data_IF_683897634393
#
_entry.id   IF_683897634393
#
_cell.length_a   1.000
_cell.length_b   1.000
_cell.length_c   1.000
_cell.angle_alpha   90.00
_cell.angle_beta   90.00
_cell.angle_gamma   90.00
#
_symmetry.space_group_name_H-M   'P 1'
#
loop_
_entity.id
_entity.type
_entity.pdbx_description
1 polymer ?
#
# COMPACT_ATOMS: atom_id res chain seq x y z
N UNK A 1 -20.80 7.33 2.70
CA UNK A 1 -19.38 6.62 2.62
C UNK A 1 -18.39 7.41 2.64
N UNK A 2 -17.68 6.44 3.10
CA UNK A 2 -16.34 7.28 4.51
C UNK A 2 -14.94 6.28 3.24
N UNK A 3 -13.87 7.23 2.37
CA UNK A 3 -12.68 6.58 2.39
C UNK A 3 -11.54 7.92 3.04
N UNK A 4 -10.38 6.89 3.83
CA UNK A 4 -9.29 7.77 4.04
C UNK A 4 -8.48 7.31 3.02
N UNK A 5 -7.30 7.98 2.58
CA UNK A 5 -5.95 7.89 2.32
C UNK A 5 -5.48 7.90 3.90
N UNK A 6 -4.49 6.53 4.39
CA UNK A 6 -4.09 6.35 5.08
C UNK A 6 -2.45 5.56 5.76
N UNK A 7 -1.82 5.95 6.44
CA UNK A 7 -0.32 6.12 6.32
C UNK A 7 -0.03 6.16 7.81
N UNK A 8 1.22 4.93 8.31
CA UNK A 8 1.72 4.75 9.81
C UNK A 8 3.45 4.84 9.62
N UNK A 9 3.90 5.54 10.14
CA UNK A 9 5.31 5.47 11.28
C UNK A 9 5.26 4.41 12.04
N UNK A 10 6.12 3.57 12.17
CA UNK A 10 6.40 2.29 13.13
C UNK A 10 7.60 2.56 14.04
N UNK A 11 7.96 2.32 14.90
CA UNK A 11 9.15 2.77 15.68
C UNK A 11 10.36 1.36 15.18
N UNK A 12 9.75 -0.09 14.51
CA UNK A 12 10.63 -0.79 13.95
C UNK A 12 10.08 -1.48 13.05
N UNK A 13 10.46 -2.32 12.33
CA UNK A 13 9.66 -3.32 10.81
C UNK A 13 8.45 -4.09 12.04
N UNK A 14 7.38 -3.64 11.27
CA UNK A 14 5.86 -4.60 12.05
C UNK A 14 6.30 -4.15 13.54
N UNK A 15 6.51 -2.58 14.17
CA UNK A 15 6.08 -2.54 15.43
C UNK A 15 5.19 -1.26 15.35
N UNK A 16 4.73 -1.25 16.61
CA UNK A 16 4.06 0.25 17.34
C UNK A 16 3.99 1.68 16.17
N UNK A 17 2.50 1.76 15.83
CA UNK A 17 2.29 2.58 15.40
C UNK A 17 3.18 4.07 16.62
N UNK A 18 3.78 4.65 15.57
CA UNK A 18 4.81 6.20 16.59
C UNK A 18 3.86 7.50 16.04
N UNK A 19 3.23 7.56 14.49
CA UNK A 19 2.51 8.63 13.70
C UNK A 19 1.86 7.78 13.03
N UNK A 20 0.58 8.22 12.84
CA UNK A 20 -0.37 8.01 11.74
C UNK A 20 -1.08 9.26 10.99
N UNK A 21 -1.07 8.84 9.45
CA UNK A 21 -1.87 10.22 9.19
C UNK A 21 -3.27 9.52 8.68
N UNK A 22 -3.71 10.38 7.98
CA UNK A 22 -4.99 9.60 7.10
C UNK A 22 -5.76 12.01 6.90
N UNK A 23 -6.10 11.44 5.24
CA UNK A 23 -7.05 12.30 4.19
C UNK A 23 -8.41 11.63 3.94
N UNK A 24 -9.26 12.31 4.03
CA UNK A 24 -10.40 11.93 3.54
C UNK A 24 -10.41 12.47 2.05
N UNK A 25 -11.15 11.51 1.42
CA UNK A 25 -11.35 11.51 0.09
C UNK A 25 -12.62 11.01 -0.37
N UNK A 26 -13.28 11.78 -1.43
CA UNK A 26 -14.75 11.41 -1.93
C UNK A 26 -14.50 10.69 -3.62
N UNK A 27 -15.12 9.91 -3.89
CA UNK A 27 -15.26 9.52 -5.78
C UNK A 27 -16.28 10.48 -6.16
N UNK A 28 -15.90 11.44 -6.77
CA UNK A 28 -16.61 12.27 -8.17
C UNK A 28 -16.65 11.51 -9.24
N UNK A 29 -17.66 11.19 -10.20
CA UNK A 29 -17.56 10.72 -10.91
C UNK A 29 -17.86 11.75 -12.01
N UNK A 30 -17.52 11.43 -13.73
CA UNK A 30 -17.61 11.95 -14.40
C UNK A 30 -17.12 13.42 -14.07
N UNK A 31 -15.54 13.72 -13.49
CA UNK A 31 -14.71 14.61 -13.86
C UNK A 31 -13.44 14.45 -13.81
N UNK A 32 -12.28 15.28 -14.47
CA UNK A 32 -10.85 15.14 -14.72
C UNK A 32 -10.25 14.86 -13.27
N UNK A 33 -11.11 14.96 -12.26
CA UNK A 33 -10.62 15.10 -10.84
C UNK A 33 -11.04 13.36 -10.14
N UNK A 34 -11.69 12.46 -10.30
CA UNK A 34 -12.32 11.87 -9.90
C UNK A 34 -12.42 11.42 -8.43
N UNK A 35 -11.03 11.53 -7.75
CA UNK A 35 -10.85 11.65 -6.27
C UNK A 35 -11.16 12.95 -5.62
N UNK A 36 -11.50 13.49 -4.88
CA UNK A 36 -10.99 14.29 -4.31
C UNK A 36 -10.92 14.52 -2.57
N UNK A 37 -10.23 15.42 -2.41
CA UNK A 37 -9.72 15.14 -0.84
C UNK A 37 -10.85 16.43 -0.52
N UNK A 38 -11.01 15.99 0.98
CA UNK A 38 -11.77 17.22 1.44
C UNK A 38 -10.59 17.89 2.42
N UNK A 39 -11.62 18.50 3.48
CA UNK A 39 -11.18 19.48 4.39
C UNK A 39 -10.46 18.58 5.66
N UNK A 40 -11.00 17.27 5.51
CA UNK A 40 -10.49 16.50 6.95
C UNK A 40 -9.42 15.69 6.58
N UNK A 41 -8.05 16.24 7.17
CA UNK A 41 -7.06 15.60 7.64
C UNK A 41 -6.31 15.39 9.06
N UNK A 42 -5.76 14.17 9.41
CA UNK A 42 -5.76 14.00 10.57
C UNK A 42 -3.94 12.98 10.67
N UNK A 43 -3.28 13.85 11.84
CA UNK A 43 -2.19 13.43 11.99
C UNK A 43 -1.76 13.56 13.51
N UNK A 44 -1.04 12.25 14.17
CA UNK A 44 -1.24 11.80 15.77
C UNK A 44 0.05 11.09 15.53
N UNK A 45 0.97 12.04 17.07
CA UNK A 45 1.94 10.62 17.23
C UNK A 45 1.95 9.99 18.48
N UNK A 46 2.28 9.16 18.72
CA UNK A 46 2.31 8.01 19.74
C UNK A 46 3.59 7.45 20.32
N UNK A 47 3.63 7.00 21.84
CA UNK A 47 4.81 6.83 22.21
C UNK A 47 4.71 4.82 21.84
N UNK A 48 5.64 4.23 21.77
CA UNK A 48 5.76 3.17 21.16
C UNK A 48 6.10 2.24 23.02
N UNK A 49 5.99 0.98 22.95
CA UNK A 49 6.18 0.14 23.59
C UNK A 49 7.97 0.01 24.11
N UNK A 50 8.23 0.14 23.48
CA UNK A 50 10.28 0.43 23.11
C UNK A 50 10.45 1.58 22.31
N UNK A 51 12.29 1.62 22.77
CA UNK A 51 12.81 2.97 21.98
C UNK A 51 12.75 2.34 20.18
N UNK A 52 12.55 2.90 19.73
CA UNK A 52 12.68 3.93 18.14
C UNK A 52 13.81 2.80 17.41
N UNK A 53 13.57 2.26 16.85
CA UNK A 53 15.43 0.98 15.99
C UNK A 53 15.83 2.55 14.79
N UNK A 54 17.37 2.82 14.77
CA UNK A 54 18.26 3.29 14.41
C UNK A 54 17.63 3.28 12.93
N UNK A 55 17.20 2.17 12.19
CA UNK A 55 16.64 2.07 11.04
C UNK A 55 15.67 3.14 10.69
N UNK A 56 14.67 2.77 11.37
CA UNK A 56 13.57 3.79 11.38
C UNK A 56 13.54 4.72 11.39
N UNK A 57 14.59 5.61 12.70
CA UNK A 57 14.93 6.48 12.68
C UNK A 57 15.42 7.62 11.07
N UNK A 58 16.03 6.39 10.93
CA UNK A 58 16.88 6.87 9.38
C UNK A 58 15.77 6.91 7.92
N UNK A 59 14.82 6.37 8.06
CA UNK A 59 13.59 6.34 7.00
C UNK A 59 12.86 7.86 7.53
N UNK A 60 11.94 7.27 8.74
CA UNK A 60 10.55 8.58 8.82
C UNK A 60 11.59 10.09 9.59
N UNK A 61 12.85 10.19 10.48
CA UNK A 61 13.77 10.87 11.32
C UNK A 61 12.38 11.44 12.29
N UNK A 62 11.46 10.42 12.98
CA UNK A 62 11.38 10.79 14.12
C UNK A 62 12.34 10.25 15.29
N UNK A 63 12.44 10.94 16.42
CA UNK A 63 13.81 9.72 17.02
C UNK A 63 12.43 10.14 18.61
N UNK A 64 13.14 9.19 19.53
CA UNK A 64 12.26 8.76 21.04
C UNK A 64 12.07 9.99 21.94
N UNK A 65 13.08 11.50 21.65
CA UNK A 65 12.77 12.42 22.49
C UNK A 65 11.40 13.41 21.63
N UNK A 66 10.76 13.19 20.33
CA UNK A 66 9.43 13.92 19.94
C UNK A 66 8.53 13.08 20.46
N UNK A 67 8.43 11.69 21.54
CA UNK A 67 7.33 11.08 21.63
C UNK A 67 7.33 11.22 22.58
N UNK A 68 7.70 11.64 23.93
CA UNK A 68 8.20 11.13 25.58
C UNK A 68 6.94 11.90 26.10
N UNK A 69 6.05 12.55 25.33
CA UNK A 69 5.02 13.41 26.18
C UNK A 69 3.63 13.07 24.87
N UNK A 70 3.77 12.04 24.23
CA UNK A 70 3.18 10.97 23.49
C UNK A 70 2.16 10.22 24.42
N UNK A 71 0.83 10.04 23.66
CA UNK A 71 0.17 8.93 24.39
C UNK A 71 0.60 7.57 23.95
N UNK A 72 0.65 6.19 24.31
CA UNK A 72 0.74 4.95 24.73
C UNK A 72 0.22 4.67 23.39
N UNK A 73 1.13 4.28 22.16
CA UNK A 73 0.40 3.35 20.54
C UNK A 73 -0.64 2.81 20.78
N UNK A 74 -1.02 2.24 22.02
CA UNK A 74 -2.81 1.60 22.41
C UNK A 74 -3.63 2.24 22.55
N UNK A 75 -3.47 3.39 22.34
CA UNK A 75 -4.61 4.78 22.57
C UNK A 75 -5.01 5.08 21.45
N UNK A 76 -4.35 4.25 20.10
CA UNK A 76 -4.62 5.01 18.69
C UNK A 76 -6.29 4.52 18.66
N UNK A 77 -6.76 5.18 18.06
CA UNK A 77 -7.94 4.83 17.59
C UNK A 77 -8.37 5.42 15.88
N UNK A 78 -8.72 5.04 15.43
CA UNK A 78 -8.89 5.53 13.79
C UNK A 78 -10.01 6.80 13.78
N UNK A 79 -9.99 8.27 13.00
CA UNK A 79 -9.83 9.30 13.12
C UNK A 79 -11.80 9.44 12.87
N UNK A 80 -12.34 8.67 12.75
CA UNK A 80 -13.48 8.82 12.00
C UNK A 80 -14.45 6.95 12.32
N UNK A 81 -15.76 7.62 12.68
CA UNK A 81 -16.00 5.94 12.71
C UNK A 81 -17.04 5.92 11.64
N UNK A 82 -17.08 4.56 11.20
CA UNK A 82 -18.17 4.11 10.32
C UNK A 82 -17.02 4.48 8.56
N UNK A 83 -15.75 3.96 9.10
CA UNK A 83 -14.86 4.50 7.23
C UNK A 83 -14.88 2.77 6.96
N UNK A 84 -15.52 3.27 5.38
CA UNK A 84 -16.13 2.01 4.80
C UNK A 84 -14.75 1.64 3.72
N UNK A 85 -13.59 2.44 3.72
CA UNK A 85 -12.88 2.44 3.23
C UNK A 85 -10.97 2.71 3.56
N UNK A 86 -10.02 1.92 3.82
CA UNK A 86 -8.92 2.26 3.79
C UNK A 86 -8.27 1.93 2.21
N UNK A 87 -7.38 3.16 2.28
CA UNK A 87 -6.27 3.04 0.99
C UNK A 87 -4.96 3.64 1.25
N UNK A 88 -3.95 2.72 0.96
CA UNK A 88 -2.88 2.60 1.42
C UNK A 88 -1.50 2.68 0.20
N UNK A 89 -0.21 2.64 0.64
CA UNK A 89 0.45 2.06 -0.08
C UNK A 89 1.22 0.81 0.24
N UNK A 90 0.62 -0.75 0.21
CA UNK A 90 1.49 -1.36 0.89
C UNK A 90 0.27 -1.33 2.31
N UNK A 91 -1.32 -1.21 2.38
CA UNK A 91 -1.95 -1.24 3.50
C UNK A 91 -2.24 -1.76 4.37
N UNK A 92 -1.79 -3.47 3.81
CA UNK A 92 -2.13 -4.61 4.77
C UNK A 92 -0.44 -4.34 6.05
N UNK A 93 0.39 -3.52 6.14
CA UNK A 93 1.46 -2.85 6.29
C UNK A 93 0.83 -2.16 8.04
N UNK A 94 0.50 -1.26 6.98
CA UNK A 94 -0.90 -0.34 8.63
C UNK A 94 -1.95 -0.77 9.06
N UNK A 95 -2.86 -2.16 8.66
CA UNK A 95 -3.57 -2.39 8.91
C UNK A 95 -3.11 -3.01 10.25
N UNK A 96 -2.04 -4.20 9.82
CA UNK A 96 -1.22 -4.64 10.88
C UNK A 96 -0.88 -3.98 12.37
N UNK A 97 -0.18 -2.65 11.77
CA UNK A 97 -0.02 -1.63 12.99
C UNK A 97 -0.79 -0.93 13.73
N UNK A 98 -2.34 -1.43 13.34
CA UNK A 98 -3.41 -0.75 13.40
C UNK A 98 -4.27 -1.62 14.75
N UNK A 99 -3.79 -3.35 14.21
CA UNK A 99 -4.48 -4.32 14.79
C UNK A 99 -3.77 -4.51 16.47
N UNK A 100 -2.44 -4.50 16.06
CA UNK A 100 -1.38 -4.58 17.62
C UNK A 100 -1.16 -3.07 18.28
N UNK A 101 -2.04 -2.11 17.81
CA UNK A 101 -2.61 -0.93 18.35
C UNK A 101 -4.07 -1.52 19.35
N UNK A 102 -4.46 -2.53 18.73
CA UNK A 102 -5.62 -3.05 19.79
C UNK A 102 -7.15 -2.54 18.71
N UNK A 103 -6.81 -1.93 18.07
CA UNK A 103 -8.08 -1.24 16.98
C UNK A 103 -8.39 -2.07 16.07
N UNK A 104 -9.48 -2.45 15.94
CA UNK A 104 -10.25 -3.83 14.85
C UNK A 104 -10.75 -2.90 13.65
N UNK A 105 -9.90 -3.19 12.72
CA UNK A 105 -10.11 -2.98 11.17
C UNK A 105 -10.60 -3.51 10.31
N UNK A 106 -10.76 -5.18 10.79
CA UNK A 106 -11.58 -6.31 9.87
C UNK A 106 -12.48 -6.14 9.28
N UNK A 107 -13.40 -5.07 9.60
CA UNK A 107 -14.62 -5.21 8.78
C UNK A 107 -14.64 -3.79 7.48
N UNK A 108 -13.29 -3.62 7.52
CA UNK A 108 -12.68 -2.07 6.22
C UNK A 108 -12.18 -3.10 5.67
N UNK A 109 -12.81 -2.19 3.98
CA UNK A 109 -12.56 -2.42 2.82
C UNK A 109 -11.08 -2.30 2.57
N UNK A 110 -10.20 -2.60 2.17
CA UNK A 110 -8.37 -2.58 2.18
C UNK A 110 -8.15 -2.16 0.83
N UNK A 111 -7.47 -1.26 0.32
CA UNK A 111 -7.55 -0.81 -1.09
C UNK A 111 -5.94 -0.40 -1.07
N UNK A 112 -5.20 -1.25 -1.51
CA UNK A 112 -3.61 -1.39 -1.91
C UNK A 112 -3.00 -0.78 -3.55
N UNK A 113 -2.78 0.70 -3.26
CA UNK A 113 -2.46 1.28 -4.23
C UNK A 113 -0.73 0.42 -4.82
N UNK A 114 -0.19 0.10 -4.19
CA UNK A 114 1.22 -1.12 -4.47
C UNK A 114 0.67 -1.74 -5.56
N UNK A 115 -0.18 -2.38 -5.14
CA UNK A 115 -0.81 -3.63 -5.88
C UNK A 115 -0.95 -3.41 -7.07
N UNK A 116 -2.04 -2.45 -7.21
CA UNK A 116 -2.63 -1.40 -8.18
C UNK A 116 -1.28 -1.24 -8.87
N UNK A 117 -0.31 -0.45 -8.60
CA UNK A 117 0.92 -0.14 -9.48
C UNK A 117 1.83 -1.17 -9.94
N UNK A 118 1.69 -2.36 -9.54
CA UNK A 118 2.78 -3.42 -9.76
C UNK A 118 1.93 -4.25 -10.78
N UNK A 119 0.74 -4.27 -10.47
CA UNK A 119 -0.19 -4.99 -11.78
C UNK A 119 -0.52 -3.80 -13.16
N UNK A 120 -0.29 -2.66 -12.93
CA UNK A 120 -0.09 -1.89 -14.14
C UNK A 120 1.28 -1.31 -14.89
N UNK A 121 2.17 -1.28 -13.79
CA UNK A 121 3.16 -1.26 -14.43
C UNK A 121 4.70 -1.93 -13.92
N UNK A 122 4.23 -3.38 -14.29
CA UNK A 122 5.33 -4.60 -13.81
C UNK A 122 6.50 -4.13 -14.39
N UNK A 123 6.90 -3.49 -15.41
CA UNK A 123 8.22 -3.15 -15.67
C UNK A 123 8.76 -1.70 -15.08
N UNK A 124 8.22 -1.24 -14.19
CA UNK A 124 8.73 -0.44 -13.56
C UNK A 124 10.17 -0.57 -12.87
N UNK A 125 11.22 0.60 -12.89
CA UNK A 125 12.48 -0.07 -12.03
C UNK A 125 12.27 -0.10 -10.64
N UNK A 126 11.04 0.85 -9.79
CA UNK A 126 10.35 0.56 -8.60
C UNK A 126 9.50 1.17 -8.21
N UNK A 127 8.72 -0.14 -7.32
CA UNK A 127 7.26 0.55 -7.03
C UNK A 127 7.31 1.14 -5.63
N UNK A 128 8.05 1.51 -5.03
CA UNK A 128 8.29 2.40 -3.93
C UNK A 128 7.00 3.70 -4.13
N UNK A 129 6.43 3.98 -3.62
CA UNK A 129 5.84 5.13 -3.20
C UNK A 129 6.32 6.33 -4.08
N UNK A 130 7.47 7.09 -3.23
CA UNK A 130 8.44 8.76 -3.77
C UNK A 130 8.46 7.82 -5.62
N UNK A 131 9.55 6.75 -5.80
CA UNK A 131 9.66 6.17 -6.82
C UNK A 131 8.99 5.80 -8.03
N UNK A 132 7.50 6.04 -7.81
CA UNK A 132 6.47 6.24 -8.63
C UNK A 132 6.09 7.55 -8.72
N UNK A 133 6.04 8.11 -7.89
CA UNK A 133 5.61 9.45 -8.31
C UNK A 133 6.81 10.21 -8.85
N UNK A 134 8.00 10.16 -8.76
CA UNK A 134 8.80 10.79 -9.79
C UNK A 134 8.75 9.78 -11.29
N UNK A 135 8.36 8.67 -11.47
CA UNK A 135 8.06 7.84 -12.92
C UNK A 135 6.85 8.35 -13.49
N UNK A 136 5.74 8.66 -12.79
CA UNK A 136 4.46 9.09 -12.95
C UNK A 136 4.66 10.64 -13.85
N UNK A 137 5.25 11.83 -13.02
CA UNK A 137 5.72 12.64 -12.70
C UNK A 137 6.44 13.27 -14.19
N UNK A 138 4.69 14.32 -14.64
CA UNK A 138 5.18 15.21 -15.75
C UNK A 138 6.00 16.75 -15.09
N UNK A 139 6.54 17.04 -14.30
CA UNK A 139 7.24 18.03 -13.65
C UNK A 139 7.74 17.97 -12.52
N UNK A 140 8.73 16.70 -12.52
CA UNK A 140 9.94 16.72 -11.61
C UNK A 140 10.25 17.30 -10.34
N UNK A 141 10.53 18.78 -11.19
CA UNK A 141 11.13 19.82 -9.74
C UNK A 141 9.59 20.25 -9.16
N UNK A 142 8.39 20.29 -9.40
CA UNK A 142 6.90 20.17 -8.87
C UNK A 142 6.85 18.47 -8.04
N UNK A 143 7.38 17.75 -8.52
CA UNK A 143 6.98 16.80 -7.40
C UNK A 143 8.23 16.62 -6.48
N UNK A 144 9.34 16.68 -6.79
CA UNK A 144 10.36 16.37 -5.65
C UNK A 144 10.26 17.88 -4.47
N UNK A 145 9.59 18.77 -4.76
CA UNK A 145 9.07 19.39 -3.70
C UNK A 145 7.69 19.20 -3.14
N UNK A 146 6.85 18.32 -3.79
CA UNK A 146 6.28 17.92 -2.68
C UNK A 146 5.90 16.42 -2.38
N UNK A 147 7.51 15.76 -2.45
CA UNK A 147 7.69 14.66 -1.71
C UNK A 147 8.98 14.89 -1.33
N UNK A 148 9.52 16.41 -0.98
CA UNK A 148 10.39 17.18 0.26
C UNK A 148 9.96 16.81 1.54
N UNK A 149 9.51 15.34 2.21
CA UNK A 149 9.67 15.29 3.38
C UNK A 149 8.72 14.19 3.50
N UNK A 150 8.54 13.32 2.47
CA UNK A 150 8.62 11.64 1.94
C UNK A 150 8.56 11.01 3.61
N UNK A 151 8.12 9.97 4.26
CA UNK A 151 8.21 9.35 5.53
C UNK A 151 8.24 10.47 6.11
N UNK A 152 6.85 11.09 6.10
CA UNK A 152 6.15 11.93 7.27
C UNK A 152 4.80 11.32 6.73
N UNK A 153 3.72 10.52 7.68
CA UNK A 153 2.62 10.07 7.34
C UNK A 153 1.73 10.86 6.40
N UNK A 154 1.59 11.83 6.19
CA UNK A 154 0.42 12.46 5.91
C UNK A 154 1.32 13.28 4.49
N UNK A 155 2.87 13.20 4.52
CA UNK A 155 2.97 13.66 3.30
C UNK A 155 2.92 12.31 2.00
N UNK A 156 3.11 11.08 2.80
CA UNK A 156 2.85 9.60 2.08
C UNK A 156 1.65 9.41 1.61
N UNK A 157 0.35 9.72 2.63
CA UNK A 157 -1.07 10.11 2.11
C UNK A 157 -1.40 11.27 0.50
N UNK A 158 -0.38 12.13 0.99
CA UNK A 158 -0.74 13.21 -0.40
C UNK A 158 -0.29 12.61 -1.75
N UNK A 159 0.85 11.72 -1.27
CA UNK A 159 1.96 11.26 -2.41
C UNK A 159 0.91 9.85 -3.31
N UNK A 160 0.33 8.91 -1.87
CA UNK A 160 -0.74 8.28 -2.29
C UNK A 160 -1.70 8.44 -2.72
N UNK A 161 -2.15 9.83 -2.67
CA UNK A 161 -3.30 10.73 -3.84
C UNK A 161 -2.79 10.80 -5.21
N UNK A 162 -1.95 11.33 -5.27
CA UNK A 162 -1.58 11.91 -6.44
C UNK A 162 -1.28 10.29 -7.39
N UNK A 163 -0.40 9.56 -6.78
CA UNK A 163 -0.07 8.14 -7.49
C UNK A 163 -1.81 7.38 -7.90
N UNK A 164 -2.88 7.77 -6.88
CA UNK A 164 -4.28 7.15 -7.56
C UNK A 164 -4.97 7.70 -8.38
N UNK A 165 -4.57 8.86 -8.29
CA UNK A 165 -5.30 9.32 -9.76
C UNK A 165 -4.62 9.00 -10.97
N UNK A 166 -3.35 9.01 -11.26
CA UNK A 166 -2.91 8.26 -12.01
C UNK A 166 -3.70 6.64 -12.55
N UNK A 167 -3.73 5.80 -11.30
CA UNK A 167 -4.22 4.74 -11.24
C UNK A 167 -5.83 5.00 -12.22
N UNK A 168 -6.77 6.18 -11.42
CA UNK A 168 -7.82 5.77 -11.35
C UNK A 168 -8.39 6.68 -12.75
N UNK A 169 -7.12 7.21 -13.61
CA UNK A 169 -6.95 7.39 -14.81
C UNK A 169 -6.58 6.25 -16.04
N UNK A 170 -6.00 5.88 -15.58
CA UNK A 170 -5.33 4.39 -16.50
C UNK A 170 -6.42 3.85 -16.27
N UNK A 171 -7.16 3.58 -15.80
CA UNK A 171 -7.87 1.84 -15.90
C UNK A 171 -8.96 2.39 -15.60
N UNK A 172 -9.30 4.01 -15.64
CA UNK A 172 -10.93 4.13 -16.16
C UNK A 172 -12.03 3.93 -14.99
N UNK A 173 -11.54 3.96 -13.76
CA UNK A 173 -12.35 3.53 -12.83
C UNK A 173 -13.38 4.75 -12.78
N UNK A 174 -14.76 4.50 -12.18
CA UNK A 174 -16.11 4.75 -11.64
C UNK A 174 -16.16 5.01 -10.88
N UNK A 175 -15.94 4.32 -9.84
CA UNK A 175 -16.76 4.16 -8.35
C UNK A 175 -15.60 3.85 -7.16
N UNK A 176 -15.77 4.44 -5.66
CA UNK A 176 -14.94 3.58 -4.87
C UNK A 176 -15.01 2.03 -5.03
N UNK A 177 -16.23 1.46 -5.21
CA UNK A 177 -15.92 -0.13 -5.26
C UNK A 177 -15.50 -0.76 -6.62
N UNK A 178 -15.76 0.05 -7.70
CA UNK A 178 -14.90 -0.55 -9.06
C UNK A 178 -13.23 -0.64 -8.40
N UNK A 179 -13.01 0.47 -8.17
CA UNK A 179 -11.59 1.42 -7.46
C UNK A 179 -11.08 0.06 -5.95
N UNK A 180 -12.34 -0.79 -5.21
CA UNK A 180 -11.99 -1.78 -4.25
C UNK A 180 -11.48 -2.59 -4.68
N UNK A 181 -12.84 -3.32 -6.14
CA UNK A 181 -12.68 -4.72 -6.82
C UNK A 181 -11.42 -4.85 -7.55
N UNK A 182 -10.84 -3.61 -8.57
CA UNK A 182 -9.46 -3.54 -8.92
C UNK A 182 -7.99 -3.86 -8.09
N UNK A 183 -8.76 -3.17 -6.89
CA UNK A 183 -7.45 -3.68 -5.87
C UNK A 183 -7.24 -4.67 -5.61
N UNK A 184 -8.49 -5.61 -5.43
CA UNK A 184 -7.93 -7.44 -4.76
C UNK A 184 -7.90 -8.20 -5.33
N UNK A 185 -8.61 -7.94 -6.91
CA UNK A 185 -7.76 -8.18 -7.89
C UNK A 185 -6.11 -8.68 -8.58
N UNK A 186 -5.56 -6.65 -8.28
CA UNK A 186 -4.02 -6.26 -8.32
C UNK A 186 -3.46 -7.12 -7.39
N UNK A 187 -4.07 -7.38 -6.12
CA UNK A 187 -3.47 -8.09 -4.85
C UNK A 187 -2.71 -9.77 -5.34
N UNK A 188 -3.10 -10.30 -6.03
CA UNK A 188 -2.61 -11.47 -6.80
C UNK A 188 -1.42 -10.71 -7.99
N UNK A 189 -0.40 -10.84 -7.71
CA UNK A 189 0.75 -10.40 -8.30
C UNK A 189 0.62 -11.22 -9.80
N UNK A 190 1.23 -10.92 -11.06
CA UNK A 190 1.44 -11.01 -12.31
C UNK A 190 2.99 -11.22 -12.59
N UNK A 191 3.81 -10.48 -11.72
CA UNK A 191 5.13 -10.78 -11.88
C UNK A 191 6.04 -10.89 -10.50
N UNK A 192 7.07 -11.08 -10.84
CA UNK A 192 7.76 -11.60 -9.32
C UNK A 192 8.34 -10.26 -8.98
N UNK A 193 8.61 -9.63 -7.94
CA UNK A 193 9.08 -8.16 -7.48
C UNK A 193 10.51 -7.90 -6.89
N UNK A 194 10.94 -9.18 -6.38
CA UNK A 194 11.71 -9.13 -5.52
C UNK A 194 12.72 -10.65 -5.83
N UNK A 195 14.17 -10.58 -5.26
CA UNK A 195 14.92 -11.61 -5.38
C UNK A 195 14.91 -11.81 -6.77
N UNK A 196 16.15 -13.15 -7.16
CA UNK A 196 17.17 -13.14 -8.43
C UNK A 196 15.91 -12.97 -9.78
N UNK A 197 14.90 -13.34 -9.49
CA UNK A 197 13.81 -13.30 -10.59
C UNK A 197 13.01 -11.98 -10.60
N UNK A 198 13.37 -10.89 -10.33
CA UNK A 198 12.56 -10.15 -10.33
C UNK A 198 12.39 -9.27 -11.29
N UNK A 199 11.24 -8.96 -12.10
CA UNK A 199 10.84 -8.51 -13.28
C UNK A 199 10.92 -9.32 -14.19
N UNK A 200 10.76 -10.90 -13.96
CA UNK A 200 9.77 -12.13 -14.81
C UNK A 200 8.22 -11.86 -14.62
N UNK A 201 7.49 -12.36 -15.41
CA UNK A 201 6.32 -12.49 -15.52
C UNK A 201 6.04 -14.24 -14.88
N UNK A 202 4.98 -14.11 -13.90
CA UNK A 202 5.25 -15.53 -13.52
C UNK A 202 5.25 -16.19 -14.33
N UNK A 203 4.21 -16.27 -15.41
CA UNK A 203 4.06 -17.22 -16.28
C UNK A 203 5.36 -17.68 -16.89
N UNK A 204 5.96 -16.60 -17.50
CA UNK A 204 7.26 -17.25 -18.06
C UNK A 204 7.95 -17.98 -17.20
N UNK A 205 8.09 -18.18 -15.85
CA UNK A 205 8.96 -18.85 -15.18
C UNK A 205 8.73 -20.71 -15.45
N UNK A 206 9.99 -21.59 -15.30
CA UNK A 206 9.40 -22.43 -15.42
C UNK A 206 9.10 -23.07 -13.96
N UNK A 207 8.50 -24.28 -14.31
CA UNK A 207 7.40 -24.97 -12.73
C UNK A 207 8.10 -25.01 -11.69
N UNK A 208 9.55 -25.46 -11.92
CA UNK A 208 10.56 -25.79 -10.36
C UNK A 208 11.36 -24.73 -10.33
N UNK A 209 11.48 -23.19 -10.92
CA UNK A 209 11.69 -21.96 -10.25
C UNK A 209 10.36 -21.52 -9.66
N UNK A 210 9.24 -21.76 -9.80
CA UNK A 210 7.61 -21.07 -9.13
C UNK A 210 7.84 -22.02 -8.22
N UNK A 211 7.98 -23.33 -7.71
CA UNK A 211 8.08 -24.27 -6.82
C UNK A 211 8.69 -24.04 -5.65
N UNK A 212 10.26 -23.26 -6.40
CA UNK A 212 11.39 -22.79 -5.88
C UNK A 212 11.11 -21.67 -4.82
N UNK A 213 10.54 -20.66 -5.57
CA UNK A 213 10.30 -19.44 -5.07
C UNK A 213 8.96 -19.77 -4.02
N UNK A 214 8.11 -20.29 -4.58
CA UNK A 214 6.63 -20.47 -3.37
C UNK A 214 7.67 -21.44 -2.07
N UNK A 215 8.11 -22.21 -1.74
CA UNK A 215 8.52 -22.98 -0.54
C UNK A 215 10.07 -22.08 -0.22
N UNK A 216 9.86 -20.58 -0.73
CA UNK A 216 10.69 -19.67 0.23
C UNK A 216 9.71 -18.50 0.54
N UNK A 217 8.84 -18.59 0.15
CA UNK A 217 7.54 -17.34 0.28
C UNK A 217 6.75 -16.99 1.32
N UNK A 218 7.07 -16.72 2.48
CA UNK A 218 5.72 -16.04 3.54
C UNK A 218 4.29 -15.31 2.76
N UNK A 219 4.62 -14.58 1.53
CA UNK A 219 3.80 -14.01 0.76
C UNK A 219 2.07 -14.74 0.23
N UNK A 220 1.59 -14.49 0.89
CA UNK A 220 -0.02 -15.56 0.92
C UNK A 220 -0.76 -15.33 -0.70
N UNK A 221 -0.46 -13.87 -1.16
CA UNK A 221 -0.44 -13.59 -2.83
C UNK A 221 -0.01 -13.73 -3.60
N UNK A 222 1.52 -14.17 -3.42
CA UNK A 222 2.37 -14.63 -4.77
C UNK A 222 2.14 -16.54 -4.53
N UNK A 223 1.97 -16.61 -3.25
CA UNK A 223 1.98 -17.96 -3.07
C UNK A 223 0.57 -18.48 -4.05
N UNK A 224 -0.73 -17.67 -3.89
CA UNK A 224 -2.08 -18.06 -4.71
C UNK A 224 -2.02 -17.97 -6.30
N UNK A 225 -0.36 -17.17 -6.95
CA UNK A 225 -0.29 -16.96 -8.17
C UNK A 225 0.33 -17.58 -8.63
N UNK A 226 1.27 -18.38 -7.89
CA UNK A 226 1.85 -19.63 -8.16
C UNK A 226 1.25 -20.63 -8.57
N UNK A 227 0.32 -21.03 -7.47
CA UNK A 227 -0.33 -22.41 -7.50
C UNK A 227 -1.56 -22.07 -8.44
N UNK A 228 -2.36 -21.05 -9.00
CA UNK A 228 -2.93 -20.68 -9.80
C UNK A 228 -2.57 -21.07 -11.44
N UNK A 229 -0.71 -20.49 -11.62
CA UNK A 229 -0.45 -20.75 -12.73
C UNK A 229 0.26 -22.19 -12.71
N UNK A 230 0.56 -22.48 -12.27
CA UNK A 230 0.95 -24.43 -11.81
C UNK A 230 -0.34 -25.40 -12.22
N UNK A 231 -1.43 -24.92 -11.41
CA UNK A 231 -2.72 -25.48 -11.69
C UNK A 231 -3.29 -25.51 -13.33
N UNK A 232 -2.83 -24.30 -13.65
CA UNK A 232 -3.58 -23.81 -15.27
C UNK A 232 -2.57 -24.87 -16.19
N UNK A 233 -1.27 -25.38 -16.09
CA UNK A 233 -0.67 -25.53 -16.79
C UNK A 233 -0.79 -27.43 -16.48
N UNK A 234 -1.51 -27.69 -15.99
CA UNK A 234 -1.59 -29.13 -15.76
C UNK A 234 -3.29 -29.57 -16.48
N UNK A 235 -3.82 -28.19 -16.06
CA UNK A 235 -5.37 -28.49 -17.58
C UNK A 235 -4.83 -28.33 -18.69
N UNK A 236 -3.67 -27.68 -19.03
CA UNK A 236 -3.50 -27.58 -20.56
C UNK A 236 -2.58 -28.46 -21.20
N UNK A 237 -1.89 -29.92 -20.08
CA UNK A 237 -1.23 -30.69 -20.95
C UNK A 237 -2.24 -32.20 -20.59
N UNK A 238 -3.62 -32.07 -19.97
CA UNK A 238 -4.57 -32.96 -20.46
C UNK A 238 -5.35 -32.69 -22.03
N UNK A 239 -5.06 -33.93 -22.80
CA UNK A 239 -5.49 -34.04 -23.89
C UNK A 239 -7.02 -34.33 -23.80
N UNK A 240 -7.80 -33.34 -24.65
CA UNK A 240 -9.12 -33.11 -24.96
C UNK A 240 -9.53 -34.59 -25.34
N UNK A 241 -10.81 -35.08 -24.13
CA UNK A 241 -11.29 -36.26 -24.95
C UNK A 241 -12.39 -35.75 -25.02
#
# INVERSE_FOLDING_TARGET
MTALIFDTETHKLHGDIIEAAAMEVHFQPFTDYPIIPTMFDFTKRYKPSEPISIAAMAIHHIVDEDLVKCPSFTKFKLPKDNIDYLIGHNIDYDIEAIERAGTDASSIKRICTLAMARYLWPHFESHKLTALAYQLSSDRKATRRGVRGAHSALNDCKTTHALLLNIVRVRQIKSMEELYQFSQMARIPTHIFYGPHRGKAIADLSSYDLEYIARKSDDQYLLTAIEAELHSREEDELPFI
#
